data_IF_026709894869
#
_entry.id   IF_026709894869
#
_cell.length_a   1.000
_cell.length_b   1.000
_cell.length_c   1.000
_cell.angle_alpha   90.00
_cell.angle_beta   90.00
_cell.angle_gamma   90.00
#
_symmetry.space_group_name_H-M   'P 1'
#
loop_
_entity.id
_entity.type
_entity.pdbx_description
1 polymer ?
#
# COMPACT_ATOMS: atom_id res chain seq x y z
N UNK A 1 -3.73 -19.88 -15.24
CA UNK A 1 -5.00 -19.03 -15.14
C UNK A 1 -4.86 -17.69 -15.41
N UNK A 2 -5.45 -16.91 -16.61
CA UNK A 2 -5.33 -15.47 -16.95
C UNK A 2 -5.84 -14.69 -15.74
N UNK A 3 -5.27 -13.44 -15.31
CA UNK A 3 -6.14 -12.85 -14.02
C UNK A 3 -6.29 -11.81 -14.70
N UNK A 4 -5.41 -11.19 -15.58
CA UNK A 4 -5.66 -9.79 -15.64
C UNK A 4 -5.63 -8.78 -15.00
N UNK A 5 -5.36 -9.24 -13.73
CA UNK A 5 -5.40 -7.72 -12.41
C UNK A 5 -3.63 -7.32 -12.72
N UNK A 6 -3.67 -5.92 -12.68
CA UNK A 6 -2.64 -5.00 -12.87
C UNK A 6 -2.33 -4.73 -11.41
N UNK A 7 -1.03 -4.85 -10.95
CA UNK A 7 -0.01 -4.83 -9.60
C UNK A 7 0.76 -3.68 -9.84
N UNK A 8 1.18 -2.60 -9.21
CA UNK A 8 1.92 -1.72 -9.05
C UNK A 8 2.98 -2.01 -8.05
N UNK A 9 4.31 -2.15 -7.99
CA UNK A 9 4.87 -2.46 -6.95
C UNK A 9 5.66 -1.46 -6.63
N UNK A 10 6.38 -0.89 -5.36
CA UNK A 10 6.92 0.09 -5.08
C UNK A 10 8.27 -0.82 -3.92
N UNK A 11 9.57 -0.16 -4.28
CA UNK A 11 10.48 -0.81 -3.69
C UNK A 11 11.69 -0.46 -3.70
N UNK A 12 12.41 0.13 -3.17
CA UNK A 12 13.86 0.76 -3.32
C UNK A 12 14.81 -0.45 -3.71
N UNK A 13 14.89 -2.12 -3.52
CA UNK A 13 15.55 -2.91 -3.40
C UNK A 13 15.62 -3.29 -5.05
N UNK A 14 16.03 -2.90 -6.16
CA UNK A 14 15.71 -3.52 -7.74
C UNK A 14 15.76 -4.83 -7.86
N UNK A 15 16.64 -5.52 -6.88
CA UNK A 15 16.48 -7.19 -7.18
C UNK A 15 15.73 -7.58 -6.72
N UNK A 16 15.10 -7.10 -5.92
CA UNK A 16 14.01 -7.58 -5.43
C UNK A 16 12.73 -7.31 -6.15
N UNK A 17 12.69 -6.23 -6.75
CA UNK A 17 12.08 -5.93 -7.75
C UNK A 17 11.58 -6.79 -8.72
N UNK A 18 12.67 -6.60 -9.04
CA UNK A 18 12.68 -8.02 -11.17
C UNK A 18 12.39 -9.23 -10.64
N UNK A 19 12.75 -9.58 -9.05
CA UNK A 19 12.37 -11.02 -9.05
C UNK A 19 11.30 -11.09 -8.76
N UNK A 20 10.59 -10.63 -8.10
CA UNK A 20 9.34 -10.17 -7.80
C UNK A 20 7.87 -10.29 -9.04
N UNK A 21 8.70 -9.14 -9.77
CA UNK A 21 7.93 -8.74 -11.13
C UNK A 21 7.75 -10.36 -12.22
N UNK A 22 8.89 -10.84 -12.22
CA UNK A 22 8.85 -12.18 -12.78
C UNK A 22 8.47 -13.13 -12.35
N UNK A 23 7.88 -13.52 -11.15
CA UNK A 23 6.94 -14.64 -10.72
C UNK A 23 5.52 -13.73 -10.65
N UNK A 24 5.53 -12.69 -10.59
CA UNK A 24 3.77 -12.26 -10.52
C UNK A 24 3.57 -11.91 -11.89
N UNK A 25 4.42 -11.77 -12.75
CA UNK A 25 3.92 -11.66 -14.43
C UNK A 25 4.47 -13.64 -14.62
N UNK A 26 4.99 -13.82 -14.30
CA UNK A 26 4.50 -15.64 -14.32
C UNK A 26 3.14 -16.43 -13.74
N UNK A 27 2.66 -15.48 -13.28
CA UNK A 27 1.63 -15.87 -12.50
C UNK A 27 0.20 -15.28 -13.18
N UNK A 28 0.00 -14.90 -14.18
CA UNK A 28 -0.85 -13.77 -15.27
C UNK A 28 -0.97 -12.69 -14.86
N UNK A 29 -0.30 -12.07 -14.01
CA UNK A 29 -0.64 -10.53 -13.01
C UNK A 29 0.32 -9.45 -14.38
N UNK A 30 -0.25 -7.87 -14.73
CA UNK A 30 0.35 -7.39 -15.59
C UNK A 30 1.08 -6.67 -13.76
N UNK A 31 2.54 -6.45 -14.52
CA UNK A 31 3.12 -5.85 -13.32
C UNK A 31 3.68 -4.33 -13.33
N UNK A 32 3.82 -3.54 -13.02
CA UNK A 32 4.70 -2.18 -13.02
C UNK A 32 5.29 -1.57 -11.69
N UNK A 33 6.95 -1.39 -12.06
CA UNK A 33 7.57 -1.54 -10.62
C UNK A 33 8.17 0.19 -10.38
N UNK A 34 8.52 0.48 -9.37
CA UNK A 34 8.93 2.15 -9.04
C UNK A 34 9.75 1.85 -8.04
N UNK A 35 11.02 2.00 -8.48
CA UNK A 35 11.79 2.37 -7.44
C UNK A 35 11.79 3.37 -5.89
N UNK A 36 11.14 4.14 -6.27
CA UNK A 36 10.52 5.28 -5.04
C UNK A 36 9.33 5.69 -4.76
N UNK A 37 9.42 6.60 -3.81
CA UNK A 37 7.74 7.12 -3.44
C UNK A 37 6.76 8.10 -4.56
N UNK A 38 7.96 8.61 -5.00
CA UNK A 38 7.18 9.87 -5.50
C UNK A 38 7.02 9.09 -7.04
N UNK A 39 7.89 8.38 -7.55
CA UNK A 39 7.11 8.05 -9.11
C UNK A 39 6.88 6.95 -9.28
N UNK A 40 6.55 6.22 -7.61
CA UNK A 40 5.23 5.48 -7.22
C UNK A 40 4.21 5.96 -7.76
N UNK A 41 3.96 6.98 -6.61
CA UNK A 41 2.99 7.73 -6.22
C UNK A 41 2.32 8.41 -8.28
N UNK A 42 3.22 8.64 -8.66
CA UNK A 42 3.08 9.04 -10.37
C UNK A 42 2.30 7.82 -11.04
N UNK A 43 3.43 6.74 -11.18
CA UNK A 43 3.06 5.64 -11.82
C UNK A 43 1.63 4.66 -11.04
N UNK A 44 1.00 5.17 -9.71
CA UNK A 44 -0.37 4.45 -9.45
C UNK A 44 -0.93 5.16 -10.01
N UNK A 45 -1.05 6.59 -10.16
CA UNK A 45 -1.95 7.05 -10.88
C UNK A 45 -2.06 7.23 -12.08
N UNK A 46 -1.04 7.17 -13.04
CA UNK A 46 -1.46 7.09 -14.62
C UNK A 46 -2.18 5.25 -14.36
N UNK A 47 -1.51 4.50 -13.95
CA UNK A 47 -1.64 3.05 -14.22
C UNK A 47 -3.29 2.75 -13.43
N UNK A 48 -3.52 3.27 -12.46
CA UNK A 48 -4.75 3.15 -11.42
C UNK A 48 -5.28 1.54 -11.34
N UNK A 49 -3.70 0.88 -10.52
CA UNK A 49 -3.67 -0.69 -10.31
C UNK A 49 -5.08 -1.09 -9.61
N UNK A 50 -5.16 -2.52 -9.72
CA UNK A 50 -5.97 -3.10 -8.51
C UNK A 50 -5.40 -3.87 -7.29
N UNK A 51 -3.87 -3.37 -7.25
CA UNK A 51 -3.23 -3.15 -5.70
C UNK A 51 -2.12 -2.94 -5.90
N UNK A 52 -1.52 -2.82 -5.32
CA UNK A 52 -0.85 -1.77 -4.85
C UNK A 52 0.29 -3.11 -3.56
N UNK A 53 1.57 -3.09 -4.15
CA UNK A 53 2.55 -3.73 -3.68
C UNK A 53 3.56 -2.91 -2.82
N UNK A 54 3.67 -2.45 -1.54
CA UNK A 54 4.73 -1.46 -0.93
C UNK A 54 5.26 -1.39 0.06
N UNK A 55 6.43 -1.64 -0.77
CA UNK A 55 7.62 -1.56 0.41
C UNK A 55 7.43 -0.37 1.92
N UNK A 56 7.08 -0.53 2.99
CA UNK A 56 7.13 0.27 3.97
C UNK A 56 8.25 0.87 4.51
N UNK A 57 9.27 0.45 4.24
CA UNK A 57 10.27 1.38 4.81
C UNK A 57 11.44 1.40 3.73
N UNK A 58 11.63 2.06 2.57
CA UNK A 58 12.28 2.53 1.38
C UNK A 58 13.11 3.59 1.97
N UNK A 59 13.38 4.59 1.42
CA UNK A 59 14.74 5.18 1.85
C UNK A 59 14.78 5.96 3.04
N UNK A 60 13.68 5.81 3.83
CA UNK A 60 13.85 6.42 5.62
C UNK A 60 12.93 5.50 5.97
N UNK A 61 13.19 5.46 7.56
CA UNK A 61 11.74 4.94 8.13
C UNK A 61 10.37 5.05 8.02
N UNK A 62 9.58 4.39 7.49
CA UNK A 62 8.31 5.19 7.01
C UNK A 62 8.13 5.93 6.11
N UNK A 63 8.96 6.01 5.41
CA UNK A 63 9.09 6.51 3.72
C UNK A 63 7.53 5.86 3.00
N UNK A 64 7.52 4.15 2.87
CA UNK A 64 6.22 3.95 2.54
C UNK A 64 4.84 4.32 3.17
N UNK A 65 4.97 4.08 4.58
CA UNK A 65 3.85 4.90 5.39
C UNK A 65 3.22 5.96 4.84
N UNK A 66 4.16 6.83 4.75
CA UNK A 66 4.14 8.50 3.90
C UNK A 66 2.95 8.37 2.77
N UNK A 67 3.82 7.12 1.87
CA UNK A 67 2.94 6.73 0.47
C UNK A 67 1.70 6.54 0.90
N UNK A 68 1.78 5.67 1.39
CA UNK A 68 0.06 4.89 2.15
C UNK A 68 -0.88 6.07 2.46
N UNK A 69 0.03 7.46 3.16
CA UNK A 69 -1.11 8.19 3.70
C UNK A 69 -1.66 9.15 2.48
N UNK A 70 -0.44 9.44 1.52
CA UNK A 70 -0.81 10.46 0.35
C UNK A 70 -1.94 9.35 -0.39
N UNK A 71 -1.83 8.03 -0.43
CA UNK A 71 -3.01 7.08 -1.35
C UNK A 71 -4.39 7.60 -0.43
N UNK A 72 -4.34 7.23 0.49
CA UNK A 72 -5.31 7.25 1.58
C UNK A 72 -6.38 8.56 1.54
N UNK A 73 -5.12 9.44 1.04
CA UNK A 73 -6.29 10.89 0.79
C UNK A 73 -6.36 11.28 -0.02
N UNK A 74 -6.03 10.83 -1.17
CA UNK A 74 -6.71 10.92 -2.23
C UNK A 74 -7.70 10.24 -3.31
N UNK A 75 -8.66 11.60 -3.10
CA UNK A 75 -10.26 10.85 -3.31
C UNK A 75 -10.12 9.85 -4.88
N UNK A 76 -9.06 9.87 -5.75
CA UNK A 76 -9.40 8.75 -6.82
C UNK A 76 -8.86 7.46 -6.17
N UNK A 77 -7.47 7.43 -5.44
CA UNK A 77 -6.62 6.20 -5.16
C UNK A 77 -7.34 5.53 -3.63
N UNK A 78 -7.83 6.29 -3.00
CA UNK A 78 -8.16 5.79 -1.50
C UNK A 78 -8.38 4.15 -1.42
N UNK A 79 -9.27 3.80 -2.71
CA UNK A 79 -10.06 2.82 -2.58
C UNK A 79 -9.18 1.57 -3.49
N UNK A 80 -7.91 1.74 -3.80
CA UNK A 80 -6.99 0.85 -4.11
C UNK A 80 -6.59 0.19 -2.73
N UNK A 81 -6.42 -1.44 -2.75
CA UNK A 81 -6.19 -1.86 -1.99
C UNK A 81 -4.46 -1.52 -1.60
N UNK A 82 -3.71 -1.90 -0.62
CA UNK A 82 -2.56 -1.95 -0.34
C UNK A 82 -2.19 -3.55 0.30
N UNK A 83 -1.14 -3.75 0.17
CA UNK A 83 -0.31 -4.56 0.79
C UNK A 83 0.86 -4.14 1.28
N UNK A 84 1.42 -3.77 2.54
CA UNK A 84 2.30 -3.48 2.69
C UNK A 84 3.38 -4.71 2.89
N UNK A 85 4.58 -4.63 2.61
CA UNK A 85 5.78 -5.28 2.48
C UNK A 85 7.32 -4.53 3.45
N UNK A 86 7.49 -5.38 4.52
CA UNK A 86 8.83 -4.72 5.37
C UNK A 86 9.41 -5.92 5.45
N UNK A 87 10.91 -5.92 5.21
CA UNK A 87 11.98 -6.86 5.88
C UNK A 87 12.67 -6.74 6.99
N UNK A 88 12.63 -5.17 7.63
CA UNK A 88 13.25 -4.97 8.66
C UNK A 88 13.00 -4.74 10.20
N UNK A 89 11.56 -4.60 10.14
CA UNK A 89 10.70 -4.10 11.43
C UNK A 89 10.89 -5.02 12.04
N UNK A 90 11.08 -6.59 12.98
CA UNK A 90 11.27 -7.21 13.45
C UNK A 90 13.05 -7.24 14.19
N UNK A 91 14.38 -6.98 13.42
CA UNK A 91 15.44 -6.82 13.04
C UNK A 91 15.63 -5.17 14.16
N UNK A 92 14.65 -4.38 13.43
CA UNK A 92 15.28 -3.28 14.01
C UNK A 92 14.26 -3.03 15.33
N UNK A 93 13.33 -3.62 15.46
CA UNK A 93 12.83 -3.66 16.59
C UNK A 93 11.76 -2.33 16.32
N UNK A 94 11.67 -2.07 14.86
CA UNK A 94 10.71 -1.15 14.66
C UNK A 94 8.89 -1.17 14.64
N UNK A 95 8.55 -0.59 15.79
CA UNK A 95 6.90 -1.02 15.45
C UNK A 95 5.91 0.27 14.79
N UNK A 96 5.60 -0.30 13.71
CA UNK A 96 5.25 0.71 12.19
C UNK A 96 3.63 1.03 13.00
N UNK A 97 3.12 0.31 14.55
CA UNK A 97 2.23 0.69 14.97
C UNK A 97 2.08 2.27 15.45
N UNK A 98 3.52 2.73 15.56
CA UNK A 98 3.80 3.88 16.07
C UNK A 98 3.64 4.97 15.09
N UNK A 99 3.42 4.69 13.74
CA UNK A 99 3.51 5.72 12.62
C UNK A 99 2.21 6.65 12.98
N UNK A 100 2.64 8.16 12.75
CA UNK A 100 1.13 8.81 13.21
C UNK A 100 0.42 8.57 12.28
N UNK A 101 -1.16 8.44 12.77
CA UNK A 101 -2.68 8.10 12.16
C UNK A 101 -2.46 6.82 11.71
N UNK A 102 -1.48 5.91 11.85
CA UNK A 102 -1.89 4.87 11.85
C UNK A 102 -2.62 3.45 11.24
N UNK A 103 -3.44 3.90 12.26
CA UNK A 103 -5.25 3.34 12.34
C UNK A 103 -5.86 3.86 10.89
N UNK A 104 -5.91 5.06 10.88
CA UNK A 104 -6.49 5.44 9.75
C UNK A 104 -5.78 4.84 7.97
N UNK A 105 -4.40 5.70 7.81
CA UNK A 105 -4.24 5.18 6.22
C UNK A 105 -3.06 3.72 6.23
N UNK A 106 -3.09 2.94 7.07
CA UNK A 106 -2.21 1.78 6.84
C UNK A 106 -2.83 1.09 6.14
N UNK A 107 -2.11 0.03 5.32
CA UNK A 107 -2.19 -1.12 4.01
C UNK A 107 -3.13 -1.90 4.99
N UNK A 108 -3.99 -2.20 4.04
CA UNK A 108 -4.94 -3.45 4.21
C UNK A 108 -4.26 -4.64 4.35
N UNK A 109 -3.32 -4.97 4.33
CA UNK A 109 -2.77 -6.33 5.07
C UNK A 109 -1.06 -5.76 4.79
N UNK A 110 -0.62 -7.41 5.85
CA UNK A 110 0.97 -6.78 5.55
C UNK A 110 1.66 -8.46 5.40
N UNK A 111 2.57 -8.10 4.75
CA UNK A 111 3.51 -9.04 4.46
C UNK A 111 4.99 -9.29 5.04
N UNK A 112 6.01 -9.91 5.91
CA UNK A 112 7.37 -9.75 6.13
C UNK A 112 8.38 -10.69 4.87
N UNK A 113 9.33 -9.82 4.78
CA UNK A 113 10.44 -10.46 4.13
C UNK A 113 11.57 -11.40 4.48
N UNK A 114 11.55 -12.42 4.29
CA UNK A 114 11.40 -12.68 2.84
C UNK A 114 9.72 -13.53 3.10
N UNK A 115 9.40 -13.04 1.41
CA UNK A 115 7.90 -12.84 1.18
C UNK A 115 7.78 -14.61 0.77
N UNK A 116 6.67 -15.53 1.30
CA UNK A 116 6.34 -16.53 1.39
C UNK A 116 5.84 -16.25 -0.07
N UNK A 117 5.72 -16.32 -1.22
CA UNK A 117 5.36 -16.58 -2.31
C UNK A 117 4.00 -16.71 -2.62
N UNK A 118 3.58 -18.21 -1.77
CA UNK A 118 2.34 -18.60 -1.98
C UNK A 118 1.34 -18.09 -1.32
N UNK A 119 1.74 -17.76 -0.52
CA UNK A 119 1.02 -16.54 0.50
C UNK A 119 0.47 -15.23 -0.10
N UNK A 120 1.48 -14.72 -1.37
CA UNK A 120 1.31 -13.80 -1.47
C UNK A 120 0.21 -14.08 -2.67
N UNK A 121 0.52 -14.80 -3.44
CA UNK A 121 -0.39 -15.28 -4.13
C UNK A 121 -2.28 -15.77 -4.21
N UNK A 122 -1.92 -15.91 -2.56
CA UNK A 122 -3.42 -16.09 -1.63
C UNK A 122 -4.08 -14.87 -1.46
N UNK A 123 -3.21 -13.78 -0.59
CA UNK A 123 -3.59 -12.88 -0.63
C UNK A 123 -4.29 -11.34 -1.43
N UNK A 124 -3.23 -11.63 -2.62
CA UNK A 124 -4.05 -10.40 -3.50
C UNK A 124 -5.30 -10.69 -3.45
N UNK A 125 -6.17 -11.57 -4.37
CA UNK A 125 -7.14 -11.70 -4.47
C UNK A 125 -8.23 -11.52 -3.04
N UNK A 126 -7.81 -12.05 -1.87
CA UNK A 126 -8.30 -11.35 -0.97
C UNK A 126 -8.51 -10.36 -0.03
N UNK A 127 -7.27 -9.88 -0.46
CA UNK A 127 -7.28 -7.86 0.10
C UNK A 127 -8.29 -7.12 -0.93
N UNK A 128 -7.86 -7.61 -2.35
CA UNK A 128 -9.15 -7.12 -3.45
C UNK A 128 -10.84 -7.16 -2.95
N UNK A 129 -10.64 -8.34 -2.91
CA UNK A 129 -12.28 -8.94 -2.34
C UNK A 129 -12.35 -8.09 -1.08
N UNK A 130 -12.10 -7.96 -0.23
CA UNK A 130 -11.80 -7.60 1.44
C UNK A 130 -12.33 -5.65 0.38
N UNK A 131 -11.92 -5.44 -0.27
CA UNK A 131 -11.59 -3.64 -0.45
C UNK A 131 -12.74 -3.72 -1.60
N UNK A 132 -13.40 -4.09 -2.08
CA UNK A 132 -14.83 -3.97 -2.63
C UNK A 132 -15.57 -4.19 -1.98
N UNK A 133 -15.79 -4.99 -0.62
CA UNK A 133 -16.81 -5.22 -0.13
C UNK A 133 -16.94 -3.95 0.78
N UNK A 134 -15.79 -2.89 1.11
CA UNK A 134 -15.85 -1.82 1.66
C UNK A 134 -15.87 -0.60 1.08
N UNK A 135 -16.40 -0.63 0.33
CA UNK A 135 -16.81 0.60 -0.92
C UNK A 135 -17.26 1.89 -0.61
N UNK A 136 -17.74 1.64 1.27
CA UNK A 136 -18.31 2.36 1.87
C UNK A 136 -17.27 3.43 2.21
N UNK A 137 -17.67 4.85 2.47
CA UNK A 137 -16.98 5.45 3.01
C UNK A 137 -15.96 5.03 4.08
N UNK A 138 -14.87 5.13 3.85
CA UNK A 138 -13.67 4.78 4.89
C UNK A 138 -13.86 5.69 6.40
N UNK A 139 -13.86 4.62 7.60
CA UNK A 139 -14.08 5.14 8.80
C UNK A 139 -13.06 6.25 9.42
N UNK A 140 -11.99 6.05 8.88
CA UNK A 140 -10.81 7.12 9.11
C UNK A 140 -11.26 8.48 7.84
N UNK A 141 -11.92 8.24 7.36
CA UNK A 141 -12.33 9.71 6.61
C UNK A 141 -14.10 10.48 7.52
N UNK A 142 -14.02 9.76 7.72
CA UNK A 142 -15.43 10.00 8.46
C UNK A 142 -14.97 10.78 9.94
N UNK A 143 -13.90 10.27 10.49
CA UNK A 143 -12.76 10.43 11.67
C UNK A 143 -12.42 12.07 11.29
N UNK A 144 -11.70 12.05 10.29
CA UNK A 144 -10.89 12.92 10.08
C UNK A 144 -11.68 14.24 9.91
N UNK A 145 -12.64 14.02 9.08
CA UNK A 145 -13.50 15.17 8.64
C UNK A 145 -14.22 15.32 9.96
N UNK A 146 -14.53 15.20 10.94
CA UNK A 146 -15.00 15.38 12.36
C UNK A 146 -14.08 16.34 12.82
N UNK A 147 -12.58 15.37 13.43
CA UNK A 147 -11.65 16.15 13.93
C UNK A 147 -10.96 17.49 12.99
N UNK A 148 -11.27 17.65 11.83
CA UNK A 148 -11.22 18.86 11.37
C UNK A 148 -11.98 19.54 11.17
N UNK A 149 -13.44 19.65 11.50
CA UNK A 149 -14.40 20.08 11.62
C UNK A 149 -14.40 21.32 13.37
N UNK A 150 -14.13 20.06 14.04
CA UNK A 150 -13.70 20.45 15.51
C UNK A 150 -12.63 21.76 15.30
N UNK A 151 -11.54 21.60 14.66
CA UNK A 151 -10.29 22.43 14.77
C UNK A 151 -10.70 23.51 13.97
N UNK A 152 -11.42 23.71 13.21
CA UNK A 152 -12.36 24.73 12.52
C UNK A 152 -13.06 25.83 13.46
N UNK A 153 -14.09 25.08 13.93
CA UNK A 153 -14.92 25.81 15.26
C UNK A 153 -14.13 26.50 16.25
N UNK A 154 -12.90 25.81 16.34
CA UNK A 154 -11.83 26.46 17.33
C UNK A 154 -10.64 27.64 17.09
N UNK A 155 -10.88 28.06 15.89
CA UNK A 155 -10.08 29.12 15.29
C UNK A 155 -10.51 30.40 14.59
N UNK A 156 -11.71 30.91 15.49
CA UNK A 156 -12.17 31.73 15.42
C UNK A 156 -11.90 32.92 16.43
#
# INVERSE_FOLDING_TARGET
METNLKIVMVDDNTDYLFTMETFLTRNGFEVETSEDGRKGLELIRKETPDIILLDVMMETLFSGFELCKQLRMDDDLKDIPIIGISGMMGELGVDYKQWPDYDYFKPDAFLDKPVDKQKLLRLIPETIEKAKKQKKRPKWKEKMDKEWAQKASFSH
#
